data_IF_168888080994
#
_entry.id   IF_168888080994
#
_cell.length_a   1.000
_cell.length_b   1.000
_cell.length_c   1.000
_cell.angle_alpha   90.00
_cell.angle_beta   90.00
_cell.angle_gamma   90.00
#
_symmetry.space_group_name_H-M   'P 1'
#
loop_
_entity.id
_entity.type
_entity.pdbx_description
1 polymer ?
#
# COMPACT_ATOMS: atom_id res chain seq x y z
N UNK A 1 -0.60 11.54 0.24
CA UNK A 1 0.71 11.18 0.41
C UNK A 1 0.83 9.69 0.22
N UNK A 2 2.51 9.57 -0.49
CA UNK A 2 2.96 8.41 -0.73
C UNK A 2 3.98 8.02 -0.10
N UNK A 3 3.55 6.64 0.81
CA UNK A 3 4.74 6.23 1.80
C UNK A 3 5.34 5.09 0.84
N UNK A 4 6.77 5.26 0.02
CA UNK A 4 7.57 3.79 -0.25
C UNK A 4 8.88 3.65 0.51
N UNK A 5 8.27 3.97 1.91
CA UNK A 5 9.56 3.16 2.87
C UNK A 5 9.48 2.23 3.48
N UNK A 6 10.92 1.36 3.55
CA UNK A 6 10.79 0.07 3.85
C UNK A 6 9.86 -0.42 5.31
N UNK A 7 9.90 -1.25 5.37
CA UNK A 7 9.10 -2.20 6.69
C UNK A 7 9.84 -1.29 7.90
N UNK A 8 8.73 -0.52 8.94
CA UNK A 8 9.03 -0.09 9.68
C UNK A 8 9.64 1.25 10.01
N UNK A 9 10.24 1.57 8.70
CA UNK A 9 10.71 2.70 8.75
C UNK A 9 9.84 3.91 9.08
N UNK A 10 8.96 3.42 8.73
CA UNK A 10 7.40 5.08 8.62
C UNK A 10 6.90 4.69 10.34
N UNK A 11 7.62 4.34 11.46
CA UNK A 11 7.17 3.87 12.67
C UNK A 11 7.05 5.61 13.55
N UNK A 12 8.48 6.02 13.35
CA UNK A 12 8.28 7.13 13.73
C UNK A 12 7.47 8.36 13.47
N UNK A 13 7.68 8.65 12.05
CA UNK A 13 6.08 9.21 11.55
C UNK A 13 4.83 8.91 12.15
N UNK A 14 4.65 7.63 12.16
CA UNK A 14 3.70 7.31 12.94
C UNK A 14 3.05 7.71 14.28
N UNK A 15 4.27 7.60 15.20
CA UNK A 15 4.24 8.21 16.37
C UNK A 15 3.81 9.68 16.81
N UNK A 16 4.92 10.25 15.49
CA UNK A 16 4.50 11.36 15.81
C UNK A 16 3.46 11.84 15.13
N UNK A 17 2.70 11.18 14.25
CA UNK A 17 1.26 11.52 13.85
C UNK A 17 -0.05 11.41 15.07
N UNK A 18 0.45 10.32 15.60
CA UNK A 18 -0.10 9.95 16.94
C UNK A 18 -0.47 11.13 18.04
N UNK A 19 0.92 11.61 18.21
CA UNK A 19 1.31 13.08 19.23
C UNK A 19 0.26 14.50 18.66
N UNK A 20 -0.04 14.60 17.15
CA UNK A 20 -0.84 15.88 16.78
C UNK A 20 -2.16 16.11 17.58
N UNK A 21 -2.56 17.28 18.39
CA UNK A 21 -3.73 17.65 18.60
C UNK A 21 -4.87 17.23 17.19
N UNK A 22 -6.31 16.87 17.63
CA UNK A 22 -7.14 16.77 16.66
C UNK A 22 -7.24 18.29 15.85
N UNK A 23 -7.57 17.76 14.81
CA UNK A 23 -7.70 19.34 13.59
C UNK A 23 -6.41 19.52 13.31
N UNK A 24 -5.31 19.39 13.86
CA UNK A 24 -4.10 20.45 13.32
C UNK A 24 -3.43 19.30 11.65
N UNK A 25 -4.20 18.46 11.10
CA UNK A 25 -3.83 18.29 10.16
C UNK A 25 -4.97 18.69 9.45
N UNK A 26 -4.70 19.81 7.83
CA UNK A 26 -6.09 19.80 6.76
C UNK A 26 -6.89 18.47 6.47
N UNK A 27 -8.01 18.72 7.00
CA UNK A 27 -9.15 17.83 6.84
C UNK A 27 -8.66 16.21 6.54
N UNK A 28 -8.01 15.60 7.33
CA UNK A 28 -7.53 13.97 7.02
C UNK A 28 -8.55 13.05 6.53
N UNK A 29 -9.80 13.54 7.15
CA UNK A 29 -11.28 12.83 6.70
C UNK A 29 -11.03 12.80 5.12
N UNK A 30 -10.78 13.76 4.55
CA UNK A 30 -10.29 13.68 3.29
C UNK A 30 -8.89 13.00 2.42
N UNK A 31 -7.71 13.17 3.35
CA UNK A 31 -6.56 13.19 2.95
C UNK A 31 -6.17 10.85 2.57
N UNK A 32 -5.55 10.80 1.31
CA UNK A 32 -5.39 9.77 0.96
C UNK A 32 -4.17 9.04 1.24
N UNK A 33 -3.47 8.28 1.80
CA UNK A 33 -1.83 7.68 1.83
C UNK A 33 -2.06 6.48 1.31
N UNK A 34 -1.30 6.53 0.48
CA UNK A 34 -0.84 5.07 -0.69
C UNK A 34 0.19 4.80 0.56
N UNK A 35 0.29 3.59 1.09
CA UNK A 35 1.55 2.81 1.72
C UNK A 35 2.14 1.61 1.15
N UNK A 36 3.14 1.59 0.43
CA UNK A 36 3.68 0.53 -0.31
C UNK A 36 4.45 -0.74 0.80
N UNK A 37 4.71 -0.73 2.08
CA UNK A 37 5.04 -1.23 3.01
C UNK A 37 3.66 -2.43 3.16
N UNK A 38 3.91 -3.57 2.82
CA UNK A 38 3.33 -4.72 2.66
C UNK A 38 3.53 -6.08 3.53
N UNK A 39 4.26 -6.23 4.49
CA UNK A 39 4.56 -6.56 5.70
C UNK A 39 5.25 -5.78 6.81
N UNK A 40 4.98 -5.66 7.89
CA UNK A 40 3.94 -6.02 8.10
C UNK A 40 2.33 -5.38 7.89
N UNK A 41 1.36 -5.78 7.29
CA UNK A 41 -0.12 -5.15 6.90
C UNK A 41 -0.99 -5.32 8.24
N UNK A 42 -1.74 -4.33 8.83
CA UNK A 42 -1.33 -3.09 8.22
C UNK A 42 -0.25 -1.97 8.83
N UNK A 43 0.48 -1.48 8.11
CA UNK A 43 1.74 -0.83 8.94
C UNK A 43 1.10 0.13 9.69
N UNK A 44 2.46 0.79 10.57
CA UNK A 44 1.75 2.03 11.54
C UNK A 44 1.41 2.93 11.25
N UNK A 45 1.81 3.31 10.23
CA UNK A 45 1.46 4.79 9.35
C UNK A 45 0.39 5.04 9.01
N UNK A 46 0.20 3.42 8.44
CA UNK A 46 -1.37 3.03 7.70
C UNK A 46 -2.64 3.02 8.90
N UNK A 47 -2.22 2.52 9.91
CA UNK A 47 -2.95 2.58 11.31
C UNK A 47 -3.12 4.30 12.11
N UNK A 48 -1.90 4.88 12.42
CA UNK A 48 -2.22 5.97 12.79
C UNK A 48 -2.85 7.28 11.67
N UNK A 49 -2.87 6.78 10.25
CA UNK A 49 -3.70 7.76 9.54
C UNK A 49 -5.07 7.44 9.31
N UNK A 50 -5.74 5.87 9.55
CA UNK A 50 -6.79 5.44 9.52
C UNK A 50 -7.55 6.03 10.68
N UNK A 51 -7.38 6.13 11.85
CA UNK A 51 -7.55 6.56 13.20
C UNK A 51 -7.55 7.99 13.34
N UNK A 52 -7.34 8.65 12.13
CA UNK A 52 -7.56 10.04 11.82
C UNK A 52 -8.56 10.41 11.12
N UNK A 53 -9.54 9.51 10.85
CA UNK A 53 -10.72 9.47 9.61
C UNK A 53 -9.74 9.47 8.08
N UNK A 54 -8.73 9.35 8.07
CA UNK A 54 -8.03 9.07 6.26
C UNK A 54 -7.95 7.63 5.98
N UNK A 55 -8.12 7.95 4.31
CA UNK A 55 -8.03 6.77 3.50
C UNK A 55 -7.02 6.47 3.72
N UNK A 56 -6.78 5.02 3.72
CA UNK A 56 -5.80 4.20 3.02
C UNK A 56 -5.16 3.27 1.88
N UNK A 57 -4.95 3.47 1.05
CA UNK A 57 -4.77 2.65 0.02
C UNK A 57 -3.91 1.65 0.23
N UNK A 58 -3.75 0.41 0.23
CA UNK A 58 -2.43 -0.56 0.03
C UNK A 58 -1.49 -0.55 -1.32
N UNK A 59 -0.89 -0.68 -0.92
CA UNK A 59 0.73 -0.77 -2.61
C UNK A 59 0.85 -2.19 -2.89
N UNK A 60 0.19 -3.63 -2.05
CA UNK A 60 0.41 -4.53 -2.67
C UNK A 60 -0.21 -4.50 -4.40
N UNK A 61 -1.54 -3.90 -4.75
CA UNK A 61 -1.72 -3.81 -5.95
C UNK A 61 -0.20 -3.74 -6.87
N UNK A 62 0.07 -2.34 -6.58
CA UNK A 62 1.31 -1.73 -7.03
C UNK A 62 2.28 -2.94 -6.97
N UNK A 63 2.64 -3.42 -6.01
CA UNK A 63 3.54 -4.26 -6.33
C UNK A 63 3.65 -5.58 -7.40
N UNK A 64 1.57 -5.93 -7.00
CA UNK A 64 1.67 -7.16 -8.39
C UNK A 64 2.09 -6.90 -9.76
N UNK A 65 1.48 -5.07 -10.13
CA UNK A 65 1.93 -4.89 -11.28
C UNK A 65 3.66 -4.51 -11.56
N UNK A 66 3.77 -4.10 -10.44
CA UNK A 66 5.44 -4.02 -10.79
C UNK A 66 6.09 -5.67 -11.48
N UNK A 67 5.48 -6.36 -10.16
CA UNK A 67 6.01 -7.97 -10.29
C UNK A 67 5.87 -8.32 -12.04
N UNK A 68 3.97 -8.01 -12.54
CA UNK A 68 4.12 -8.40 -14.34
C UNK A 68 4.68 -8.19 -14.97
N UNK A 69 4.96 -6.64 -14.68
CA UNK A 69 6.25 -5.98 -15.71
C UNK A 69 7.81 -6.65 -16.04
N UNK A 70 8.16 -7.15 -14.35
CA UNK A 70 9.49 -7.50 -14.13
C UNK A 70 9.42 -8.93 -14.93
N UNK A 71 8.50 -9.88 -14.87
CA UNK A 71 8.14 -11.41 -15.46
C UNK A 71 8.65 -10.76 -17.15
N UNK A 72 7.52 -9.59 -17.57
CA UNK A 72 7.94 -9.48 -19.19
C UNK A 72 9.10 -9.29 -19.42
N UNK A 73 9.58 -8.60 -18.78
CA UNK A 73 11.14 -7.88 -18.99
C UNK A 73 12.43 -9.07 -19.01
N UNK A 74 12.23 -9.89 -17.59
CA UNK A 74 13.24 -11.18 -17.94
C UNK A 74 13.34 -12.14 -18.32
N UNK A 75 11.95 -12.70 -18.77
CA UNK A 75 11.22 -13.98 -19.64
C UNK A 75 10.96 -13.61 -20.93
N UNK A 76 10.64 -12.08 -21.30
CA UNK A 76 10.23 -11.86 -22.67
C UNK A 76 8.71 -12.79 -22.83
N UNK A 77 8.33 -13.18 -21.57
CA UNK A 77 6.94 -13.99 -21.94
C UNK A 77 5.95 -13.13 -21.95
N UNK A 78 4.88 -13.11 -23.00
CA UNK A 78 3.44 -12.30 -22.24
C UNK A 78 3.12 -12.96 -21.26
N UNK A 79 2.51 -12.32 -19.91
CA UNK A 79 1.50 -12.18 -19.08
C UNK A 79 0.48 -12.05 -19.33
N UNK A 80 -0.42 -12.79 -19.50
CA UNK A 80 -1.90 -12.67 -20.36
C UNK A 80 -3.08 -12.44 -18.45
N UNK A 81 -4.17 -12.08 -19.02
CA UNK A 81 -5.11 -11.90 -17.43
C UNK A 81 -5.30 -13.18 -16.83
N UNK A 82 -5.03 -14.81 -16.80
CA UNK A 82 -4.94 -15.18 -16.47
C UNK A 82 -4.04 -16.02 -15.02
N UNK A 83 -3.34 -15.14 -15.24
CA UNK A 83 -1.78 -15.43 -14.42
C UNK A 83 -1.39 -14.24 -13.50
N UNK A 84 -2.37 -12.98 -14.33
CA UNK A 84 -2.45 -11.86 -13.04
C UNK A 84 -3.68 -12.06 -12.31
N UNK A 85 -4.48 -13.03 -12.36
CA UNK A 85 -5.49 -13.79 -11.78
C UNK A 85 -5.51 -14.79 -10.66
N UNK A 86 -3.87 -15.68 -10.80
CA UNK A 86 -3.15 -16.50 -10.43
C UNK A 86 -2.80 -15.58 -9.34
N UNK A 87 -1.96 -14.60 -9.48
CA UNK A 87 -0.70 -14.33 -9.09
C UNK A 87 -1.77 -13.14 -8.01
N UNK A 88 -2.93 -12.72 -8.33
CA UNK A 88 -3.46 -12.33 -7.19
C UNK A 88 -4.29 -12.83 -6.28
N UNK A 89 -4.85 -14.57 -6.44
CA UNK A 89 -5.09 -15.34 -5.54
C UNK A 89 -4.04 -15.70 -4.75
N UNK A 90 -2.80 -15.55 -5.09
CA UNK A 90 -1.66 -16.04 -4.15
C UNK A 90 -1.35 -14.70 -3.57
N UNK A 91 -1.64 -13.68 -3.44
CA UNK A 91 -1.91 -12.42 -2.32
C UNK A 91 -2.75 -12.20 -1.36
N UNK A 92 -3.99 -12.62 -2.04
CA UNK A 92 -5.10 -12.47 -1.37
C UNK A 92 -6.34 -11.26 -2.04
N UNK A 93 -5.32 -10.64 -3.36
CA UNK A 93 -6.03 -9.51 -4.18
C UNK A 93 -7.49 -10.12 -4.60
N UNK A 94 -8.68 -9.10 -5.01
CA UNK A 94 -9.15 -9.62 -5.98
C UNK A 94 -9.08 -9.75 -7.02
N UNK A 95 -9.55 -10.69 -8.25
CA UNK A 95 -9.12 -10.81 -9.23
C UNK A 95 -9.79 -9.66 -10.32
N UNK A 96 -8.85 -9.62 -11.74
CA UNK A 96 -9.84 -9.04 -12.33
C UNK A 96 -9.92 -8.79 -13.50
N UNK A 97 -9.97 -10.07 -13.62
CA UNK A 97 -10.95 -10.63 -15.14
C UNK A 97 -12.63 -11.92 -14.62
#
# INVERSE_FOLDING_TARGET
MISTLPPRAADGIAAQLGQLPDGTLPDVGTGVLLDVAYDPWPSRIAEAWRSRGGVVVPGLEMLLYQAVEQIRLFSGADVTADVIDVMCDSVGLPRRV
#
